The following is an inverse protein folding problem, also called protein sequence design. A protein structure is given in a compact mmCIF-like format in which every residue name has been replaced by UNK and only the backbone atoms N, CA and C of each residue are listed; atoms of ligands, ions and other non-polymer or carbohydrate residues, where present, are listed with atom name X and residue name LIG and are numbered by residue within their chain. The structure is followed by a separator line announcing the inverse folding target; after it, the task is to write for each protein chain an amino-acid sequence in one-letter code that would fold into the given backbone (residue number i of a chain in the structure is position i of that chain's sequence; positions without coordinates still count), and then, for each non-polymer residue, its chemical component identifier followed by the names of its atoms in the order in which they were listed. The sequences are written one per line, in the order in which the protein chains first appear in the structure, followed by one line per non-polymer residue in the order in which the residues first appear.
data_IF_392946876288
#
_entry.id   IF_392946876288
#
_cell.length_a   1.000
_cell.length_b   1.000
_cell.length_c   1.000
_cell.angle_alpha   90.00
_cell.angle_beta   90.00
_cell.angle_gamma   90.00
#
_symmetry.space_group_name_H-M   'P 1'
#
loop_
_entity.id
_entity.type
_entity.pdbx_description
1 polymer ?
#
# COMPACT_ATOMS: atom_id res chain seq x y z
N UNK A 1 9.72 -3.68 12.83
CA UNK A 1 9.46 -2.38 13.12
C UNK A 1 7.60 -2.75 13.28
N UNK A 2 7.11 -2.12 14.20
CA UNK A 2 5.96 -2.05 14.19
C UNK A 2 4.97 -1.23 13.89
N UNK A 3 3.66 -1.63 12.87
CA UNK A 3 2.71 -0.35 12.00
C UNK A 3 2.54 0.42 12.21
N UNK A 4 2.42 0.64 13.24
CA UNK A 4 2.11 2.27 13.63
C UNK A 4 3.36 2.85 13.52
N UNK A 5 4.69 2.94 13.59
CA UNK A 5 5.45 2.79 12.64
C UNK A 5 6.07 3.34 11.72
N UNK A 6 5.90 2.22 10.85
CA UNK A 6 5.35 1.84 9.49
C UNK A 6 4.80 3.46 9.41
N UNK A 7 3.92 3.48 9.47
CA UNK A 7 1.91 4.44 9.09
C UNK A 7 3.01 6.10 9.49
N UNK A 8 3.89 6.23 10.45
CA UNK A 8 4.71 7.77 10.79
C UNK A 8 5.44 7.93 10.13
N UNK A 9 6.50 6.73 9.14
CA UNK A 9 7.55 6.96 8.99
C UNK A 9 6.94 7.31 6.93
N UNK A 10 6.20 6.36 6.51
CA UNK A 10 5.52 6.69 5.34
C UNK A 10 4.89 8.02 4.98
N UNK A 11 3.83 8.31 6.17
CA UNK A 11 2.98 9.43 6.15
C UNK A 11 4.56 11.19 6.40
N UNK A 12 5.53 10.78 6.70
CA UNK A 12 6.38 11.75 6.74
C UNK A 12 7.28 11.88 5.06
N UNK A 13 7.61 10.48 4.72
CA UNK A 13 8.42 10.49 3.77
C UNK A 13 7.13 10.93 2.49
N UNK A 14 6.21 10.98 2.12
CA UNK A 14 4.80 11.50 1.22
C UNK A 14 5.18 12.87 1.76
N UNK A 15 4.65 13.55 2.84
CA UNK A 15 4.74 14.71 3.26
C UNK A 15 6.13 15.53 2.42
N UNK A 16 7.12 15.16 2.69
CA UNK A 16 8.43 15.64 2.43
C UNK A 16 8.67 15.54 1.17
N UNK A 17 8.07 14.47 -0.16
CA UNK A 17 7.75 14.53 -1.29
C UNK A 17 7.04 15.59 -1.79
N UNK A 18 6.21 16.31 -1.02
CA UNK A 18 4.76 17.55 -1.10
C UNK A 18 3.66 16.90 -1.58
N UNK A 19 3.50 15.57 -1.08
CA UNK A 19 2.34 15.14 -0.86
C UNK A 19 1.18 15.60 0.40
N UNK A 20 0.02 15.77 0.06
CA UNK A 20 -0.84 15.68 0.98
C UNK A 20 -1.55 14.71 1.42
N UNK A 21 -1.31 14.00 2.75
CA UNK A 21 -1.87 12.89 3.21
C UNK A 21 -3.27 12.78 4.10
N UNK A 22 -4.20 11.81 3.71
CA UNK A 22 -5.32 12.07 3.99
C UNK A 22 -5.44 10.85 4.47
N UNK A 23 -6.39 10.50 5.62
CA UNK A 23 -6.39 9.38 6.86
C UNK A 23 -7.95 8.64 6.11
N UNK A 24 -7.74 7.36 6.58
CA UNK A 24 -8.66 6.34 5.96
C UNK A 24 -9.45 6.41 4.86
N UNK A 25 -9.88 6.33 3.80
CA UNK A 25 -10.86 5.50 2.49
C UNK A 25 -11.33 4.31 3.20
N UNK A 26 -12.50 4.52 2.74
CA UNK A 26 -13.39 3.32 2.84
C UNK A 26 -13.35 3.06 1.17
N UNK A 27 -13.05 1.91 0.70
CA UNK A 27 -13.52 2.02 -0.97
C UNK A 27 -14.35 0.63 -0.97
N UNK A 28 -16.06 1.15 -0.96
CA UNK A 28 -16.66 0.62 -1.26
C UNK A 28 -16.55 -0.16 -2.63
N UNK A 29 -16.55 -1.74 -3.21
CA UNK A 29 -16.72 -2.14 -4.18
C UNK A 29 -18.10 -2.62 -4.60
N UNK A 30 -18.45 -2.13 -6.08
CA UNK A 30 -19.63 -2.00 -6.19
C UNK A 30 -20.20 -3.21 -7.28
N UNK A 31 -20.20 -4.03 -6.43
CA UNK A 31 -20.98 -5.19 -6.84
C UNK A 31 -20.95 -6.48 -5.84
N UNK A 32 -21.70 -6.57 -4.51
CA UNK A 32 -22.00 -7.25 -3.98
C UNK A 32 -22.55 -7.82 -3.10
N UNK A 33 -23.84 -7.85 -3.55
CA UNK A 33 -25.12 -8.07 -2.94
C UNK A 33 -25.66 -9.81 -2.24
N UNK A 34 -24.47 -10.62 -2.99
CA UNK A 34 -24.52 -11.84 -2.34
C UNK A 34 -23.41 -12.63 -2.25
N UNK A 35 -22.11 -12.17 -2.54
CA UNK A 35 -20.87 -12.58 -1.76
C UNK A 35 -20.11 -11.84 -0.63
N UNK A 36 -20.81 -10.52 0.35
CA UNK A 36 -20.17 -10.28 1.44
C UNK A 36 -18.75 -9.85 1.25
N UNK A 37 -17.91 -9.57 0.31
CA UNK A 37 -16.83 -8.99 0.20
C UNK A 37 -17.07 -7.70 0.54
N UNK A 38 -17.15 -7.15 2.07
CA UNK A 38 -16.61 -6.33 2.75
C UNK A 38 -15.82 -5.11 2.24
N UNK A 39 -16.07 -3.55 1.91
CA UNK A 39 -14.82 -2.82 2.28
C UNK A 39 -14.04 -3.00 2.17
N UNK A 40 -13.08 -2.93 1.46
CA UNK A 40 -11.57 -2.65 1.88
C UNK A 40 -11.57 -1.14 2.27
N UNK A 41 -10.83 -1.47 3.43
CA UNK A 41 -10.26 -0.27 4.58
C UNK A 41 -8.68 0.15 4.39
N UNK A 42 -8.18 0.87 4.00
CA UNK A 42 -6.05 1.23 3.59
C UNK A 42 -6.31 2.56 4.72
N UNK A 43 -4.85 2.19 4.91
CA UNK A 43 -4.36 3.06 6.28
C UNK A 43 -4.74 4.26 5.62
N UNK A 44 -4.40 4.66 4.80
CA UNK A 44 -4.20 6.35 4.00
C UNK A 44 -3.89 6.23 2.41
N UNK A 45 -4.62 7.53 1.82
CA UNK A 45 -3.92 7.98 1.02
C UNK A 45 -3.38 9.60 0.88
N UNK A 46 -2.80 9.87 0.13
CA UNK A 46 -2.21 10.65 -0.33
C UNK A 46 -2.40 11.32 -2.13
N UNK A 47 -2.69 12.70 -2.05
CA UNK A 47 -2.11 13.13 -3.28
C UNK A 47 -1.07 14.68 -3.51
N UNK A 48 -1.20 14.72 -4.73
CA UNK A 48 0.17 15.62 -5.29
C UNK A 48 -0.72 16.46 -6.46
N UNK A 49 -0.47 17.81 -6.85
CA UNK A 49 -0.89 17.93 -8.20
C UNK A 49 0.51 18.31 -8.70
N UNK A 50 0.07 18.11 -9.68
CA UNK A 50 -0.96 17.79 -10.62
C UNK A 50 -1.28 16.38 -10.42
N UNK A 51 -2.28 15.92 -10.09
CA UNK A 51 -3.59 14.88 -10.27
C UNK A 51 -2.97 13.43 -10.08
N UNK A 52 -1.74 13.71 -8.76
CA UNK A 52 -0.98 11.73 -8.51
C UNK A 52 -1.76 11.61 -7.12
N UNK A 53 -2.36 10.75 -7.23
CA UNK A 53 -2.78 9.93 -6.22
C UNK A 53 -2.08 8.48 -6.04
N UNK A 54 -1.63 8.28 -4.48
CA UNK A 54 -1.19 7.47 -3.65
C UNK A 54 -2.09 6.36 -2.65
N UNK A 55 -2.43 5.43 -3.20
CA UNK A 55 -3.49 4.50 -2.16
C UNK A 55 -2.07 4.11 -1.06
N UNK A 56 -1.52 3.64 0.12
CA UNK A 56 -1.18 3.00 1.31
C UNK A 56 -1.73 2.24 2.15
N UNK A 57 -0.87 1.58 2.38
CA UNK A 57 -1.45 0.04 2.88
C UNK A 57 0.14 -0.36 3.78
N UNK A 58 0.34 -0.25 4.82
CA UNK A 58 1.65 0.08 5.90
C UNK A 58 1.54 -1.94 7.01
N UNK A 59 2.29 -2.07 6.92
CA UNK A 59 2.57 -3.52 7.46
C UNK A 59 3.76 -3.39 8.21
N UNK A 60 3.87 -3.81 9.61
CA UNK A 60 5.02 -3.85 10.12
C UNK A 60 5.95 -5.16 9.60
N UNK A 61 6.22 -5.87 10.92
CA UNK A 61 7.27 -7.00 10.50
C UNK A 61 6.56 -8.46 10.55
N UNK A 62 5.63 -8.58 9.73
CA UNK A 62 4.54 -9.44 9.84
C UNK A 62 4.68 -10.63 8.56
N UNK A 63 4.10 -11.62 8.84
CA UNK A 63 4.21 -12.67 8.07
C UNK A 63 3.92 -12.36 6.55
N UNK A 64 4.33 -13.64 5.33
CA UNK A 64 4.14 -13.61 4.31
C UNK A 64 2.83 -13.27 3.60
N UNK A 65 2.00 -14.12 4.39
CA UNK A 65 0.61 -14.01 4.62
C UNK A 65 -0.14 -12.57 4.31
N UNK A 66 0.02 -12.34 5.66
CA UNK A 66 -0.34 -10.66 5.75
C UNK A 66 0.28 -9.67 5.04
N UNK A 67 1.82 -9.74 4.67
CA UNK A 67 1.99 -8.73 3.80
C UNK A 67 1.50 -8.76 2.44
N UNK A 68 1.02 -10.11 1.61
CA UNK A 68 0.31 -10.27 0.18
C UNK A 68 -1.27 -10.00 0.75
N UNK A 69 -1.60 -9.94 1.70
CA UNK A 69 -3.15 -9.21 2.26
C UNK A 69 -2.94 -7.93 1.75
N UNK A 70 -2.07 -7.29 2.67
CA UNK A 70 -2.04 -5.99 1.90
C UNK A 70 -1.43 -5.51 0.83
N UNK A 71 -0.90 -6.10 -0.06
CA UNK A 71 -0.81 -5.80 -1.73
C UNK A 71 -2.06 -6.46 -1.90
N UNK A 72 -3.20 -7.44 -2.06
CA UNK A 72 -4.71 -7.55 -2.55
C UNK A 72 -5.20 -6.31 -2.24
N UNK A 73 -5.50 -5.76 -0.81
CA UNK A 73 -6.34 -4.34 -0.59
C UNK A 73 -5.69 -3.58 -1.64
N UNK A 74 -4.15 -2.98 -1.32
CA UNK A 74 -3.60 -2.28 -2.31
C UNK A 74 -4.26 -1.86 -3.39
N UNK A 75 -4.34 -3.73 -4.25
CA UNK A 75 -4.81 -3.77 -5.94
C UNK A 75 -6.26 -3.14 -5.95
N UNK A 76 -7.23 -3.72 -4.82
CA UNK A 76 -8.51 -2.88 -5.25
C UNK A 76 -8.67 -1.87 -4.90
N UNK A 77 -7.76 -1.18 -4.35
CA UNK A 77 -7.93 0.30 -4.33
C UNK A 77 -7.27 1.36 -5.33
N UNK A 78 -6.41 0.72 -5.86
CA UNK A 78 -5.91 1.06 -7.08
C UNK A 78 -7.04 1.02 -8.14
N UNK A 79 -7.42 -0.54 -8.63
CA UNK A 79 -8.50 -0.99 -9.25
C UNK A 79 -10.31 0.24 -9.57
N UNK A 80 -10.54 0.07 -7.90
CA UNK A 80 -11.49 1.48 -7.84
C UNK A 80 -11.53 2.89 -7.58
N UNK A 81 -10.10 2.62 -6.77
CA UNK A 81 -10.02 4.46 -6.57
C UNK A 81 -9.09 4.97 -7.90
N UNK A 82 -8.13 4.33 -8.80
CA UNK A 82 -7.40 4.70 -9.75
C UNK A 82 -6.51 5.21 -8.84
N UNK A 83 -4.78 5.29 -10.07
CA UNK A 83 -3.79 5.81 -9.05
C UNK A 83 -2.45 4.88 -9.25
N UNK A 84 -1.84 4.78 -8.03
CA UNK A 84 -0.51 4.18 -7.98
C UNK A 84 -0.53 3.41 -6.29
N UNK A 85 -0.44 2.56 -5.97
CA UNK A 85 -0.25 1.75 -4.69
C UNK A 85 1.07 1.80 -4.02
N UNK A 86 1.17 2.32 -2.89
CA UNK A 86 2.57 1.55 -1.94
C UNK A 86 2.19 1.06 -0.91
N UNK A 87 2.87 0.03 -0.91
CA UNK A 87 2.97 -0.74 0.34
C UNK A 87 4.08 -0.71 1.01
N UNK A 88 4.54 -0.10 2.51
CA UNK A 88 4.96 0.25 2.94
C UNK A 88 5.50 -0.81 4.24
N UNK A 89 6.65 -1.03 4.21
CA UNK A 89 7.17 -2.14 4.86
C UNK A 89 8.19 -1.83 5.56
N UNK A 90 8.86 -2.48 6.80
CA UNK A 90 10.25 -2.51 7.05
C UNK A 90 11.55 -3.29 6.04
N UNK A 91 12.64 -3.11 6.31
CA UNK A 91 13.53 -4.11 5.21
C UNK A 91 13.33 -5.17 5.43
N UNK A 92 13.66 -6.14 6.65
CA UNK A 92 13.28 -7.33 6.64
C UNK A 92 11.73 -8.02 5.77
N UNK A 93 10.71 -7.27 6.07
CA UNK A 93 9.65 -7.84 4.97
C UNK A 93 9.55 -7.03 3.85
N UNK A 94 10.38 -6.41 3.89
CA UNK A 94 10.54 -6.36 1.41
C UNK A 94 11.73 -6.80 1.57
N UNK A 95 12.70 -7.62 1.65
CA UNK A 95 13.57 -8.74 1.43
C UNK A 95 12.82 -10.08 1.56
N UNK A 96 11.42 -10.21 2.69
CA UNK A 96 10.98 -11.46 2.02
C UNK A 96 9.40 -11.40 1.26
N UNK A 97 9.31 -10.22 0.82
CA UNK A 97 8.11 -10.13 -0.48
C UNK A 97 9.02 -10.41 -1.68
N UNK A 98 10.31 -9.71 -1.96
CA UNK A 98 11.14 -9.72 -3.13
C UNK A 98 11.60 -11.35 -3.54
N UNK A 99 11.59 -12.36 -2.63
CA UNK A 99 12.20 -13.67 -2.90
C UNK A 99 10.77 -14.04 -3.36
N UNK A 100 9.50 -13.61 -2.99
CA UNK A 100 8.63 -14.53 -3.98
C UNK A 100 7.68 -13.97 -4.50
N UNK A 101 8.29 -13.53 -5.86
CA UNK A 101 8.26 -13.06 -7.27
C UNK A 101 6.66 -13.77 -7.90
N UNK A 102 6.29 -14.82 -7.58
CA UNK A 102 5.21 -15.41 -8.62
C UNK A 102 3.97 -14.91 -8.27
N UNK A 103 3.58 -14.36 -6.97
CA UNK A 103 2.65 -13.12 -6.80
C UNK A 103 2.62 -12.18 -7.08
N UNK A 104 3.24 -11.29 -7.49
CA UNK A 104 3.59 -9.80 -7.94
C UNK A 104 2.75 -9.39 -9.24
N UNK A 105 3.21 -10.51 -10.35
CA UNK A 105 3.60 -10.22 -11.71
C UNK A 105 2.24 -8.90 -12.27
N UNK A 106 1.13 -9.14 -11.81
CA UNK A 106 -0.11 -8.47 -12.06
C UNK A 106 -0.24 -6.78 -12.05
N UNK A 107 0.44 -6.66 -10.64
CA UNK A 107 -0.08 -4.96 -10.25
C UNK A 107 1.98 -4.69 -10.10
N UNK A 108 2.22 -5.06 -11.19
CA UNK A 108 4.12 -4.36 -10.89
C UNK A 108 4.25 -2.96 -11.75
N UNK A 109 3.17 -2.75 -12.00
CA UNK A 109 3.69 -1.40 -12.74
C UNK A 109 2.90 0.22 -12.06
N UNK A 110 1.93 -0.51 -10.96
CA UNK A 110 1.14 0.21 -10.37
C UNK A 110 1.09 0.17 -8.79
N UNK A 111 1.82 -0.67 -8.03
CA UNK A 111 2.37 -1.18 -6.52
C UNK A 111 3.60 -1.60 -6.44
N UNK A 112 4.07 -0.29 -5.37
CA UNK A 112 5.53 -0.14 -5.41
C UNK A 112 5.50 -0.13 -3.82
N UNK A 113 6.93 -1.56 -3.62
CA UNK A 113 7.01 -1.47 -2.40
C UNK A 113 8.08 -0.18 -1.88
N UNK A 114 7.90 0.19 -0.12
CA UNK A 114 8.36 1.33 0.44
C UNK A 114 8.78 0.73 1.16
N UNK A 115 10.64 0.28 1.07
CA UNK A 115 10.99 -0.05 2.31
C UNK A 115 11.55 1.03 3.38
N UNK A 116 10.66 1.18 4.38
CA UNK A 116 10.76 2.54 5.55
C UNK A 116 12.19 2.65 6.29
N UNK A 117 12.49 2.27 6.49
CA UNK A 117 13.76 1.75 6.82
C UNK A 117 14.79 2.87 5.98
N UNK A 118 15.22 2.30 4.34
CA UNK A 118 15.63 2.95 3.47
C UNK A 118 14.90 4.02 3.34
N UNK A 119 13.68 4.47 3.03
CA UNK A 119 13.13 5.40 2.19
C UNK A 119 13.23 5.24 0.86
N UNK A 120 13.30 3.92 0.58
CA UNK A 120 13.48 3.91 -0.79
C UNK A 120 12.14 3.18 -1.44
N UNK A 121 12.10 2.94 -2.62
CA UNK A 121 10.43 2.55 -3.48
C UNK A 121 11.35 1.55 -4.38
N UNK A 122 11.09 0.46 -4.34
CA UNK A 122 11.50 -0.70 -5.55
C UNK A 122 10.24 -1.41 -6.07
N UNK A 123 10.06 -1.29 -7.40
CA UNK A 123 9.15 -1.81 -8.12
C UNK A 123 9.34 -3.30 -8.14
N UNK A 124 8.24 -3.82 -7.96
CA UNK A 124 7.98 -5.08 -7.95
C UNK A 124 8.67 -6.33 -9.23
#
# INVERSE_FOLDING_TARGET
MMEDEVKKRTRRWLETKGYKVKAEVKISCPDDSENNHGSVVLDFWAYKDPAKIVWCECKGDQSLSELLEGFIRLEFGVFYGGGHGILAVPHTATMRLLSHKKFLAQAKDVIQILDVEQNKLKQM
#
